data_IF_249469128515
#
_entry.id   IF_249469128515
#
_cell.length_a   1.000
_cell.length_b   1.000
_cell.length_c   1.000
_cell.angle_alpha   90.00
_cell.angle_beta   90.00
_cell.angle_gamma   90.00
#
_symmetry.space_group_name_H-M   'P 1'
#
loop_
_entity.id
_entity.type
_entity.pdbx_description
1 polymer ?
#
# COMPACT_ATOMS: atom_id res chain seq x y z
N UNK A 1 3.34 -5.06 4.31
CA UNK A 1 1.87 -5.11 5.12
C UNK A 1 2.40 -4.28 6.53
N UNK A 2 3.72 -4.34 7.17
CA UNK A 2 3.91 -3.24 8.27
C UNK A 2 3.38 -1.74 8.37
N UNK A 3 3.35 -1.76 6.96
CA UNK A 3 3.84 0.30 6.79
C UNK A 3 2.60 0.38 6.02
N UNK A 4 1.95 -0.52 5.69
CA UNK A 4 0.24 -0.40 5.53
C UNK A 4 -0.52 -0.01 6.30
N UNK A 5 -0.53 -1.55 7.63
CA UNK A 5 -1.33 -1.38 8.60
C UNK A 5 -1.17 0.13 9.45
N UNK A 6 0.24 0.51 9.52
CA UNK A 6 0.92 1.53 10.29
C UNK A 6 0.02 2.94 9.75
N UNK A 7 -0.08 2.99 8.96
CA UNK A 7 -0.86 4.39 7.86
C UNK A 7 -2.32 3.96 7.60
N UNK A 8 -3.18 2.80 7.79
CA UNK A 8 -4.09 2.83 8.09
C UNK A 8 -4.93 3.05 9.43
N UNK A 9 -3.70 3.15 10.40
CA UNK A 9 -4.23 3.16 11.54
C UNK A 9 -3.58 4.54 11.92
N UNK A 10 -3.01 5.32 11.55
CA UNK A 10 -3.13 6.78 11.25
C UNK A 10 -3.84 7.39 11.11
N UNK A 11 -4.51 6.77 9.65
CA UNK A 11 -5.80 7.41 8.90
C UNK A 11 -6.83 7.57 9.81
N UNK A 12 -6.88 5.98 10.37
CA UNK A 12 -8.83 6.41 11.14
C UNK A 12 -8.25 7.22 12.04
N UNK A 13 -6.95 7.18 12.95
CA UNK A 13 -7.08 8.15 14.07
C UNK A 13 -6.96 9.35 14.22
N UNK A 14 -6.69 10.02 12.86
CA UNK A 14 -6.53 11.30 12.49
C UNK A 14 -7.74 11.45 11.94
N UNK A 15 -8.84 11.15 11.26
CA UNK A 15 -10.10 10.91 10.95
C UNK A 15 -10.88 10.90 12.55
N UNK A 16 -11.11 10.18 13.54
CA UNK A 16 -11.11 9.76 14.44
C UNK A 16 -11.35 11.34 15.52
N UNK A 17 -10.31 11.77 15.34
CA UNK A 17 -9.42 12.95 16.22
C UNK A 17 -10.03 14.37 15.08
N UNK A 18 -10.33 14.37 13.92
CA UNK A 18 -10.88 15.42 12.98
C UNK A 18 -12.54 15.11 13.06
N UNK A 19 -13.54 14.37 13.49
CA UNK A 19 -14.49 13.78 14.29
C UNK A 19 -14.77 14.88 15.52
N UNK A 20 -13.79 14.21 16.23
CA UNK A 20 -14.20 15.05 17.59
C UNK A 20 -13.49 16.46 17.50
N UNK A 21 -12.60 16.72 16.61
CA UNK A 21 -12.25 17.90 16.91
C UNK A 21 -13.58 19.11 16.49
N UNK A 22 -13.93 18.71 15.10
CA UNK A 22 -15.46 18.98 14.80
C UNK A 22 -16.43 19.31 15.48
N UNK A 23 -16.86 18.10 16.34
CA UNK A 23 -18.17 17.87 17.05
C UNK A 23 -17.96 19.14 18.30
N UNK A 24 -16.73 18.96 18.23
CA UNK A 24 -16.01 20.09 19.34
C UNK A 24 -16.44 21.43 19.03
N UNK A 25 -16.11 21.86 17.93
CA UNK A 25 -16.77 22.87 17.43
C UNK A 25 -17.61 23.12 17.35
N UNK A 26 -18.76 22.63 17.11
CA UNK A 26 -20.13 22.74 16.51
C UNK A 26 -20.92 23.03 17.66
N UNK A 27 -20.66 22.04 18.98
CA UNK A 27 -21.27 22.31 20.19
C UNK A 27 -20.51 23.31 20.78
N UNK A 28 -19.66 23.90 21.03
CA UNK A 28 -19.37 25.58 20.73
C UNK A 28 -19.97 26.93 20.43
N UNK A 29 -20.05 26.56 18.88
CA UNK A 29 -20.85 27.24 18.35
C UNK A 29 -22.28 27.79 18.07
N UNK A 30 -23.00 26.25 18.18
CA UNK A 30 -24.63 26.20 18.60
C UNK A 30 -24.80 26.95 19.78
N UNK A 31 -25.07 27.14 20.87
CA UNK A 31 -25.67 28.16 21.68
C UNK A 31 -25.10 29.40 20.99
N UNK A 32 -24.46 30.12 20.00
CA UNK A 32 -24.21 31.26 19.83
C UNK A 32 -25.19 31.83 18.83
N UNK A 33 -25.80 30.91 18.23
CA UNK A 33 -26.69 30.85 17.10
C UNK A 33 -28.49 30.83 17.36
N UNK A 34 -28.49 32.37 17.29
CA UNK A 34 -30.67 32.64 18.01
C UNK A 34 -31.28 31.26 17.41
N UNK A 35 -31.81 30.81 18.21
CA UNK A 35 -33.16 29.88 17.85
C UNK A 35 -34.14 30.56 16.60
N UNK A 36 -34.56 29.43 15.51
CA UNK A 36 -35.41 29.80 14.73
C UNK A 36 -34.59 30.86 13.65
N UNK A 37 -33.72 30.92 13.51
CA UNK A 37 -33.09 31.68 12.60
C UNK A 37 -32.57 30.70 11.33
N UNK A 38 -32.52 32.12 10.42
CA UNK A 38 -31.88 30.92 8.91
C UNK A 38 -30.73 30.95 8.89
N UNK A 39 -29.93 31.25 9.90
CA UNK A 39 -28.56 30.49 10.48
C UNK A 39 -28.40 29.24 10.96
N UNK A 40 -29.75 28.79 11.79
CA UNK A 40 -29.21 27.51 12.42
C UNK A 40 -29.49 26.45 11.09
N UNK A 41 -30.99 26.96 10.38
CA UNK A 41 -30.82 26.03 9.19
C UNK A 41 -30.06 25.81 8.18
N UNK A 42 -29.42 27.18 8.14
CA UNK A 42 -27.99 26.98 7.15
C UNK A 42 -26.74 26.16 7.67
N UNK A 43 -26.66 26.20 9.38
CA UNK A 43 -25.81 25.23 9.89
C UNK A 43 -26.11 23.77 9.91
N UNK A 44 -27.39 23.64 10.20
CA UNK A 44 -27.86 22.42 9.26
C UNK A 44 -27.54 21.53 8.44
N UNK A 45 -27.81 21.96 7.85
CA UNK A 45 -27.78 21.91 5.91
C UNK A 45 -25.83 21.51 6.07
N UNK A 46 -25.12 22.48 6.33
CA UNK A 46 -23.86 22.71 6.43
C UNK A 46 -23.19 21.41 7.24
N UNK A 47 -23.41 20.66 8.00
CA UNK A 47 -23.22 20.09 9.02
C UNK A 47 -23.85 18.59 8.36
N UNK A 48 -24.70 18.49 7.82
CA UNK A 48 -25.33 17.33 6.98
C UNK A 48 -24.61 16.64 5.92
N UNK A 49 -24.46 17.39 4.83
CA UNK A 49 -23.59 17.94 3.66
C UNK A 49 -21.71 17.52 4.18
N UNK A 50 -21.74 18.05 5.54
CA UNK A 50 -20.30 17.91 5.91
C UNK A 50 -19.79 15.98 6.13
N UNK A 51 -20.87 15.40 6.87
CA UNK A 51 -20.60 13.97 7.04
C UNK A 51 -21.17 13.58 6.20
N UNK A 52 -22.18 13.97 5.03
CA UNK A 52 -22.19 13.33 3.65
C UNK A 52 -20.68 12.93 2.85
N UNK A 53 -19.67 14.19 2.92
CA UNK A 53 -18.75 14.05 2.13
C UNK A 53 -17.60 13.36 2.98
N UNK A 54 -17.63 13.59 4.01
CA UNK A 54 -16.84 12.60 5.39
C UNK A 54 -16.87 11.52 5.20
N UNK A 55 -18.11 10.71 4.79
CA UNK A 55 -18.70 9.31 4.76
C UNK A 55 -18.36 8.73 3.50
N UNK A 56 -18.70 9.91 2.50
CA UNK A 56 -18.29 9.21 0.87
C UNK A 56 -16.55 9.35 0.86
N UNK A 57 -16.19 10.30 1.34
CA UNK A 57 -14.06 10.08 1.25
C UNK A 57 -13.50 9.53 2.42
N UNK A 58 -14.14 8.52 3.35
CA UNK A 58 -13.35 7.24 4.20
C UNK A 58 -13.93 6.09 3.38
N UNK A 59 -15.39 6.58 2.50
CA UNK A 59 -15.82 5.23 1.50
C UNK A 59 -14.30 4.58 0.60
N UNK A 60 -14.32 5.79 -0.77
CA UNK A 60 -13.33 5.62 -1.42
C UNK A 60 -11.93 5.33 -1.45
N UNK A 61 -11.56 6.25 0.14
CA UNK A 61 -10.34 5.96 0.57
C UNK A 61 -9.80 4.30 0.93
N UNK A 62 -10.48 3.94 1.57
CA UNK A 62 -10.32 2.41 2.13
C UNK A 62 -10.39 1.48 1.10
N UNK A 63 -11.59 2.08 0.04
CA UNK A 63 -11.15 1.10 -1.37
C UNK A 63 -9.86 1.21 -2.24
N UNK A 64 -9.22 2.32 -2.13
CA UNK A 64 -7.93 3.08 -3.10
C UNK A 64 -7.04 2.09 -2.39
N UNK A 65 -7.13 2.20 -1.13
CA UNK A 65 -5.68 1.73 -0.11
C UNK A 65 -6.08 0.18 -0.34
N UNK A 66 -6.90 -0.72 -0.13
CA UNK A 66 -7.31 -1.81 0.03
C UNK A 66 -7.10 -2.85 -1.30
N UNK A 67 -7.51 -2.20 -2.77
CA UNK A 67 -6.79 -2.25 -4.22
C UNK A 67 -5.30 -1.87 -4.28
N UNK A 68 -4.71 -1.16 -3.55
CA UNK A 68 -3.54 -0.44 -4.07
C UNK A 68 -2.67 -1.93 -3.15
N UNK A 69 -2.58 -2.01 -2.19
CA UNK A 69 -2.30 -3.16 -1.16
C UNK A 69 -2.03 -4.54 -1.77
N UNK A 70 -3.46 -4.95 -2.44
CA UNK A 70 -3.72 -6.13 -2.92
C UNK A 70 -3.07 -6.31 -4.14
N UNK A 71 -2.74 -5.20 -5.02
CA UNK A 71 -2.00 -5.14 -6.51
C UNK A 71 -0.71 -5.32 -6.13
N UNK A 72 0.03 -4.38 -5.75
CA UNK A 72 1.46 -4.98 -4.50
C UNK A 72 1.94 -5.89 -3.88
N UNK A 73 1.17 -6.47 -3.52
CA UNK A 73 1.23 -7.82 -2.64
C UNK A 73 1.26 -8.81 -3.62
N UNK A 74 0.36 -9.01 -5.06
CA UNK A 74 0.63 -9.80 -6.13
C UNK A 74 1.75 -9.63 -6.89
N UNK A 75 2.37 -8.42 -6.98
CA UNK A 75 3.34 -7.75 -7.71
C UNK A 75 4.99 -8.26 -7.06
N UNK A 76 4.74 -8.81 -5.88
CA UNK A 76 6.17 -8.78 -4.93
C UNK A 76 6.13 -10.43 -4.59
N UNK A 77 4.98 -11.07 -4.47
CA UNK A 77 4.79 -12.68 -4.05
C UNK A 77 5.60 -13.51 -5.29
N UNK A 78 5.33 -13.31 -6.61
CA UNK A 78 5.80 -13.86 -7.49
C UNK A 78 6.31 -13.77 -7.99
N UNK A 79 7.43 -12.81 -8.24
CA UNK A 79 9.10 -12.41 -8.58
C UNK A 79 10.02 -12.55 -7.31
N UNK A 80 9.56 -12.44 -6.16
CA UNK A 80 10.38 -13.05 -4.65
C UNK A 80 10.34 -14.90 -5.09
N UNK A 81 9.88 -15.59 -5.21
CA UNK A 81 9.37 -17.00 -5.11
C UNK A 81 10.63 -17.26 -6.73
N UNK A 82 10.32 -16.46 -7.88
CA UNK A 82 11.37 -16.61 -9.22
C UNK A 82 12.69 -16.66 -8.79
N UNK A 83 12.94 -15.45 -8.03
CA UNK A 83 14.25 -15.16 -7.29
C UNK A 83 14.79 -16.27 -6.70
N UNK A 84 13.91 -16.72 -5.53
CA UNK A 84 14.40 -17.60 -4.87
C UNK A 84 14.69 -19.43 -5.71
N UNK A 85 14.08 -19.09 -6.54
CA UNK A 85 14.13 -21.00 -7.24
C UNK A 85 15.52 -20.65 -8.58
N UNK A 86 15.40 -19.16 -8.52
CA UNK A 86 17.24 -19.27 -9.49
C UNK A 86 18.40 -19.00 -8.82
N UNK A 87 18.02 -18.41 -7.61
CA UNK A 87 19.53 -18.45 -6.14
C UNK A 87 19.78 -20.28 -6.23
N UNK A 88 18.43 -20.77 -5.72
CA UNK A 88 18.45 -22.94 -5.77
C UNK A 88 19.05 -23.07 -6.88
N UNK A 89 18.80 -23.02 -7.79
CA UNK A 89 19.46 -23.20 -8.95
C UNK A 89 20.47 -23.08 -9.40
N UNK A 90 21.63 -21.95 -9.26
CA UNK A 90 22.96 -21.51 -8.92
C UNK A 90 23.45 -21.98 -8.16
N UNK A 91 22.53 -22.28 -6.45
CA UNK A 91 23.45 -23.22 -5.38
C UNK A 91 23.49 -24.53 -5.70
N UNK A 92 22.87 -25.28 -6.63
CA UNK A 92 23.17 -26.59 -6.90
C UNK A 92 24.07 -26.69 -8.76
N UNK A 93 24.50 -25.45 -8.62
CA UNK A 93 25.93 -25.62 -10.04
C UNK A 93 24.64 -25.27 -11.20
N UNK A 94 23.28 -25.18 -11.44
CA UNK A 94 22.10 -25.00 -12.65
C UNK A 94 22.74 -23.56 -13.15
N UNK A 95 23.71 -23.24 -13.56
CA UNK A 95 24.02 -22.00 -14.43
C UNK A 95 23.06 -21.16 -15.38
N UNK A 96 23.07 -22.52 -16.09
CA UNK A 96 21.72 -22.21 -17.45
C UNK A 96 20.57 -21.56 -17.30
N UNK A 97 20.04 -21.47 -15.97
CA UNK A 97 18.89 -21.04 -15.33
C UNK A 97 18.38 -19.56 -15.56
N UNK A 98 17.74 -19.16 -16.09
CA UNK A 98 17.35 -17.24 -16.29
C UNK A 98 15.99 -17.21 -15.98
N UNK A 99 16.05 -15.84 -15.23
CA UNK A 99 14.54 -15.62 -14.39
C UNK A 99 14.35 -14.06 -15.29
N UNK A 100 12.80 -14.09 -15.97
CA UNK A 100 12.19 -13.20 -16.78
C UNK A 100 11.12 -12.77 -15.79
N UNK A 101 11.14 -11.47 -15.53
CA UNK A 101 10.30 -10.97 -14.85
C UNK A 101 9.33 -10.22 -15.26
N UNK A 102 7.71 -10.32 -15.05
CA UNK A 102 6.48 -8.99 -15.96
C UNK A 102 6.97 -7.83 -16.25
N UNK A 103 6.66 -7.33 -17.26
CA UNK A 103 6.46 -5.82 -16.82
C UNK A 103 6.19 -4.94 -16.26
N UNK A 104 5.50 -5.41 -15.05
CA UNK A 104 4.77 -4.90 -13.99
C UNK A 104 5.40 -5.31 -12.79
N UNK A 105 6.32 -6.72 -12.66
CA UNK A 105 6.74 -6.86 -11.23
C UNK A 105 8.07 -6.23 -10.86
N UNK A 106 7.86 -6.64 -9.50
CA UNK A 106 9.04 -5.56 -9.01
C UNK A 106 10.51 -6.80 -9.20
N UNK A 107 11.59 -5.95 -8.20
CA UNK A 107 12.94 -6.95 -8.38
C UNK A 107 12.72 -7.11 -9.95
N UNK A 108 12.94 -6.39 -10.91
CA UNK A 108 13.46 -6.36 -12.35
C UNK A 108 14.85 -6.68 -12.37
N UNK A 109 15.06 -6.07 -12.19
CA UNK A 109 16.65 -5.46 -11.55
C UNK A 109 17.55 -6.38 -11.27
N UNK A 110 17.01 -7.07 -9.81
CA UNK A 110 17.32 -8.25 -8.91
C UNK A 110 17.61 -9.44 -9.77
N UNK A 111 16.35 -9.86 -10.84
CA UNK A 111 16.30 -10.82 -12.32
C UNK A 111 17.54 -10.07 -12.91
N UNK A 112 17.62 -9.58 -13.53
CA UNK A 112 18.88 -9.03 -14.32
C UNK A 112 20.01 -9.32 -13.42
N UNK A 113 20.35 -8.95 -12.41
CA UNK A 113 22.20 -9.21 -11.56
C UNK A 113 22.22 -10.60 -11.63
N UNK A 114 20.92 -11.34 -11.26
CA UNK A 114 21.09 -13.03 -11.35
C UNK A 114 20.99 -13.72 -12.79
N UNK A 115 20.72 -12.95 -13.29
CA UNK A 115 21.19 -13.54 -14.57
C UNK A 115 22.41 -13.25 -15.14
N UNK A 116 23.25 -12.32 -15.02
CA UNK A 116 24.50 -11.20 -15.28
C UNK A 116 25.41 -12.77 -14.15
N UNK A 117 25.19 -12.65 -13.16
CA UNK A 117 25.69 -13.64 -12.11
C UNK A 117 26.19 -14.92 -12.50
N UNK A 118 24.88 -15.64 -13.00
CA UNK A 118 24.98 -16.66 -13.94
C UNK A 118 25.82 -17.03 -15.00
N UNK A 119 25.91 -16.09 -15.36
CA UNK A 119 27.00 -15.59 -17.02
C UNK A 119 28.30 -15.90 -16.45
N UNK A 120 28.36 -14.96 -15.43
CA UNK A 120 30.14 -15.31 -14.90
C UNK A 120 30.03 -16.47 -14.20
N UNK A 121 29.43 -16.78 -13.65
CA UNK A 121 29.62 -18.46 -13.06
C UNK A 121 30.29 -19.35 -14.03
N UNK A 122 29.32 -19.60 -15.02
CA UNK A 122 29.37 -20.76 -15.95
C UNK A 122 30.79 -20.46 -16.50
N UNK A 123 31.32 -19.13 -16.80
CA UNK A 123 32.45 -18.46 -17.37
C UNK A 123 33.61 -19.07 -16.65
N UNK A 124 33.55 -18.84 -15.64
CA UNK A 124 34.71 -19.13 -14.33
C UNK A 124 34.72 -20.62 -14.54
N UNK A 125 33.89 -21.72 -14.67
CA UNK A 125 34.27 -22.96 -14.55
C UNK A 125 33.56 -23.82 -13.53
N UNK A 126 32.74 -22.84 -12.60
CA UNK A 126 32.78 -23.27 -10.53
C UNK A 126 32.13 -24.98 -11.28
N UNK A 127 32.46 -26.01 -10.50
CA UNK A 127 31.98 -27.31 -10.53
C UNK A 127 30.46 -27.05 -9.45
N UNK A 128 29.81 -28.30 -10.36
CA UNK A 128 28.20 -28.17 -9.59
C UNK A 128 28.79 -28.92 -8.30
N UNK A 129 29.18 -29.47 -7.97
CA UNK A 129 29.22 -30.39 -7.05
C UNK A 129 29.74 -30.29 -5.83
N UNK A 130 30.07 -29.40 -5.33
CA UNK A 130 31.01 -28.64 -3.85
C UNK A 130 30.16 -28.40 -2.84
N UNK A 131 28.46 -28.78 -2.71
CA UNK A 131 27.93 -28.84 -1.35
C UNK A 131 27.30 -30.15 -0.55
#
# INVERSE_FOLDING_TARGET
MLTVGLGLLFFFSFFAFQIWMFSTLIASLVPLVPPGSNVEQMMAESIRWNWIIFGVGMVMFTIIVTITTVVISHRIYGPAYAIRKHLAAITRGEFEHRTHLRKNDEFKDVAQDLNHLSEILAAKGFPPDRV
#
